data_IF_186002531016
#
_entry.id   IF_186002531016
#
_cell.length_a   1.000
_cell.length_b   1.000
_cell.length_c   1.000
_cell.angle_alpha   90.00
_cell.angle_beta   90.00
_cell.angle_gamma   90.00
#
_symmetry.space_group_name_H-M   'P 1'
#
loop_
_entity.id
_entity.type
_entity.pdbx_description
1 polymer ?
#
# COMPACT_ATOMS: atom_id res chain seq x y z
N UNK A 1 -7.30 -43.74 34.19
CA UNK A 1 -8.09 -42.19 32.67
C UNK A 1 -6.50 -41.39 32.46
N UNK A 2 -6.67 -41.92 31.00
CA UNK A 2 -5.73 -41.08 29.73
C UNK A 2 -6.38 -40.39 29.40
N UNK A 3 -5.76 -38.98 29.36
CA UNK A 3 -6.23 -37.83 28.82
C UNK A 3 -5.18 -38.34 27.56
N UNK A 4 -5.34 -38.20 26.75
CA UNK A 4 -4.77 -38.27 25.20
C UNK A 4 -4.72 -36.73 24.55
N UNK A 5 -4.11 -36.02 24.35
CA UNK A 5 -4.03 -34.54 24.13
C UNK A 5 -3.29 -34.62 22.90
N UNK A 6 -4.60 -34.52 21.17
CA UNK A 6 -3.57 -34.27 20.47
C UNK A 6 -3.68 -32.80 19.73
N UNK A 7 -2.29 -32.21 19.42
CA UNK A 7 -1.58 -31.07 19.52
C UNK A 7 -1.88 -31.32 17.71
N UNK A 8 -3.11 -30.46 17.27
CA UNK A 8 -3.51 -30.17 15.85
C UNK A 8 -2.58 -28.89 15.47
N UNK A 9 -1.18 -29.55 14.93
CA UNK A 9 -0.14 -28.69 13.90
C UNK A 9 -1.01 -28.65 12.59
N UNK A 10 -1.75 -27.44 12.16
CA UNK A 10 -2.16 -27.48 11.38
C UNK A 10 -1.46 -27.05 9.74
N UNK A 11 -0.87 -27.90 9.20
CA UNK A 11 -0.01 -27.99 8.28
C UNK A 11 -1.05 -27.61 7.11
N UNK A 12 -0.88 -26.96 6.57
CA UNK A 12 -1.50 -26.64 4.95
C UNK A 12 -2.09 -24.78 5.26
N UNK A 13 -2.33 -24.58 6.35
CA UNK A 13 -3.02 -23.07 6.91
C UNK A 13 -2.04 -21.99 6.15
N UNK A 14 -0.60 -22.11 6.26
CA UNK A 14 0.43 -21.25 5.98
C UNK A 14 0.44 -20.55 4.49
N UNK A 15 0.29 -21.31 3.20
CA UNK A 15 -0.06 -21.01 2.52
C UNK A 15 -1.30 -20.17 2.10
N UNK A 16 -1.74 -20.38 2.71
CA UNK A 16 -3.28 -19.48 2.50
C UNK A 16 -3.30 -18.28 3.68
N UNK A 17 -2.50 -18.24 4.66
CA UNK A 17 -2.20 -17.03 5.24
C UNK A 17 -1.08 -15.77 4.62
N UNK A 18 0.00 -16.70 4.03
CA UNK A 18 1.10 -15.80 3.13
C UNK A 18 0.34 -15.29 1.83
N UNK A 19 -1.11 -15.97 1.15
CA UNK A 19 -1.80 -15.63 0.20
C UNK A 19 -2.45 -14.56 0.75
N UNK A 20 -3.22 -14.79 1.91
CA UNK A 20 -3.90 -13.43 2.38
C UNK A 20 -3.21 -12.37 2.57
N UNK A 21 -1.89 -12.44 3.30
CA UNK A 21 -0.88 -11.11 3.84
C UNK A 21 -0.67 -10.43 2.37
N UNK A 22 0.11 -11.21 1.11
CA UNK A 22 0.34 -10.74 -0.42
C UNK A 22 -1.32 -9.44 -0.73
N UNK A 23 -2.57 -10.46 -0.14
CA UNK A 23 -3.60 -9.81 -0.58
C UNK A 23 -4.01 -8.58 -0.08
N UNK A 24 -3.77 -8.28 1.06
CA UNK A 24 -4.24 -7.41 1.96
C UNK A 24 -3.10 -6.16 2.15
N UNK A 25 -1.65 -6.79 2.08
CA UNK A 25 -1.06 -5.92 1.89
C UNK A 25 -1.12 -4.77 0.20
N UNK A 26 -1.39 -5.52 -1.12
CA UNK A 26 -1.82 -4.87 -2.35
C UNK A 26 -2.92 -3.94 -1.89
N UNK A 27 -4.10 -4.31 -0.92
CA UNK A 27 -5.15 -3.70 -0.83
C UNK A 27 -4.76 -2.36 0.02
N UNK A 28 -4.02 -2.73 1.25
CA UNK A 28 -3.70 -1.29 1.50
C UNK A 28 -2.96 -0.43 0.83
N UNK A 29 -1.92 -0.76 -0.46
CA UNK A 29 -1.20 0.06 -1.02
C UNK A 29 -1.61 0.55 -1.73
N UNK A 30 -2.98 -0.04 -3.05
CA UNK A 30 -3.85 0.47 -3.43
C UNK A 30 -4.45 1.82 -2.91
N UNK A 31 -5.40 1.46 -1.50
CA UNK A 31 -6.15 2.31 -0.84
C UNK A 31 -4.59 4.13 -0.81
N UNK A 32 -3.41 3.42 -0.05
CA UNK A 32 -2.83 4.81 -0.12
C UNK A 32 -2.38 5.21 -1.01
N UNK A 33 -2.53 4.78 -2.45
CA UNK A 33 -1.93 5.18 -3.51
C UNK A 33 -3.34 6.41 -4.11
N UNK A 34 -4.44 5.54 -4.12
CA UNK A 34 -5.64 6.39 -4.04
C UNK A 34 -6.24 7.62 -3.48
N UNK A 35 -5.88 7.36 -1.97
CA UNK A 35 -5.82 8.61 -1.04
C UNK A 35 -4.88 9.57 -1.84
N UNK A 36 -3.98 9.28 -1.97
CA UNK A 36 -2.75 10.53 -2.25
C UNK A 36 -3.09 11.17 -3.98
N UNK A 37 -3.69 10.60 -4.59
CA UNK A 37 -4.06 10.82 -5.81
C UNK A 37 -5.26 12.34 -5.73
N UNK A 38 -6.32 11.35 -4.53
CA UNK A 38 -7.06 12.42 -3.88
C UNK A 38 -6.69 13.51 -3.19
N UNK A 39 -6.64 13.26 -2.38
CA UNK A 39 -5.66 14.31 -1.55
C UNK A 39 -4.85 15.79 -2.48
N UNK A 40 -3.62 15.28 -3.35
CA UNK A 40 -3.39 15.85 -4.52
C UNK A 40 -4.05 16.74 -5.07
N UNK A 41 -5.29 15.90 -5.59
CA UNK A 41 -6.35 16.85 -6.87
C UNK A 41 -6.93 17.54 -5.76
N UNK A 42 -7.33 17.81 -4.45
CA UNK A 42 -7.87 18.38 -3.76
C UNK A 42 -7.17 20.09 -3.24
N UNK A 43 -6.33 19.43 -3.03
CA UNK A 43 -4.68 20.48 -2.72
C UNK A 43 -4.36 21.55 -3.96
N UNK A 44 -4.50 20.47 -4.99
CA UNK A 44 -4.63 21.85 -6.40
C UNK A 44 -5.41 22.62 -6.27
N UNK A 45 -6.79 22.09 -6.76
CA UNK A 45 -8.75 22.85 -6.38
C UNK A 45 -8.19 23.64 -4.91
N UNK A 46 -8.00 23.68 -4.22
CA UNK A 46 -7.72 24.22 -2.94
C UNK A 46 -7.43 25.75 -3.52
N UNK A 47 -6.57 26.12 -4.24
CA UNK A 47 -5.57 26.97 -4.27
C UNK A 47 -4.87 27.53 -3.12
N UNK A 48 -4.57 26.64 -2.17
CA UNK A 48 -3.80 27.26 -0.88
C UNK A 48 -2.11 27.43 -0.98
N UNK A 49 -1.86 29.07 -1.00
CA UNK A 49 -0.57 29.49 -1.02
C UNK A 49 0.25 28.82 0.08
N UNK A 50 1.08 28.16 0.02
CA UNK A 50 2.49 29.25 -1.24
C UNK A 50 2.55 28.11 -2.65
N UNK A 51 2.20 29.00 -3.50
CA UNK A 51 2.58 28.75 -4.84
C UNK A 51 4.14 29.03 -5.51
N UNK A 52 4.35 27.73 -6.36
CA UNK A 52 5.57 28.02 -6.99
C UNK A 52 4.80 27.80 -8.97
N UNK A 53 5.61 29.39 -9.86
CA UNK A 53 5.17 28.66 -10.80
C UNK A 53 3.31 28.91 -11.32
N UNK A 54 2.71 29.14 -10.26
CA UNK A 54 1.36 28.59 -10.26
C UNK A 54 0.25 27.67 -9.73
N UNK A 55 1.51 26.76 -9.35
CA UNK A 55 1.09 25.40 -9.16
C UNK A 55 1.28 25.12 -7.35
N UNK A 56 0.66 25.06 -6.49
CA UNK A 56 0.54 24.38 -4.94
C UNK A 56 1.73 23.60 -4.55
N UNK A 57 2.77 24.21 -4.24
CA UNK A 57 3.77 23.81 -3.58
C UNK A 57 3.92 22.01 -2.93
N UNK A 58 2.79 22.49 -1.96
CA UNK A 58 2.17 21.33 -0.97
C UNK A 58 1.77 19.84 -2.23
N UNK A 59 1.13 20.44 -2.96
CA UNK A 59 0.62 19.32 -4.21
C UNK A 59 2.15 18.38 -4.83
N UNK A 60 2.58 19.23 -5.43
CA UNK A 60 3.74 18.64 -5.82
C UNK A 60 4.52 18.07 -4.65
N UNK A 61 4.71 18.09 -3.83
CA UNK A 61 5.70 17.54 -2.78
C UNK A 61 5.00 15.92 -2.77
N UNK A 62 3.53 15.72 -2.44
CA UNK A 62 2.76 15.05 -2.03
C UNK A 62 2.78 14.17 -3.02
N UNK A 63 1.99 14.79 -4.26
CA UNK A 63 2.51 14.09 -6.00
C UNK A 63 3.84 13.48 -6.01
N UNK A 64 5.14 14.16 -6.02
CA UNK A 64 6.22 13.16 -5.71
C UNK A 64 6.40 11.77 -5.00
N UNK A 65 6.20 12.15 -3.86
CA UNK A 65 5.78 11.49 -2.56
C UNK A 65 5.13 10.20 -3.35
N UNK A 66 4.06 10.50 -3.55
CA UNK A 66 2.86 8.89 -3.95
C UNK A 66 3.47 8.25 -5.30
N UNK A 67 3.72 9.53 -6.25
CA UNK A 67 5.22 8.83 -7.28
C UNK A 67 6.49 7.58 -7.02
N UNK A 68 6.92 8.37 -6.08
CA UNK A 68 8.17 7.49 -5.21
C UNK A 68 7.75 6.43 -4.47
N UNK A 69 6.24 6.44 -3.91
CA UNK A 69 5.74 4.84 -2.81
C UNK A 69 5.18 4.20 -3.75
N UNK A 70 4.40 4.64 -4.95
CA UNK A 70 3.70 3.92 -6.07
C UNK A 70 4.91 2.96 -6.87
N UNK A 71 5.80 3.86 -7.19
CA UNK A 71 6.77 2.90 -8.17
C UNK A 71 7.23 1.65 -6.82
N UNK A 72 7.36 2.62 -6.18
CA UNK A 72 8.35 1.18 -4.75
C UNK A 72 7.57 0.04 -4.68
N UNK A 73 6.33 0.14 -4.61
CA UNK A 73 5.03 -1.01 -4.80
C UNK A 73 5.14 -1.46 -5.54
N UNK A 74 5.02 -1.06 -6.90
CA UNK A 74 5.05 -1.58 -8.20
C UNK A 74 6.44 -2.62 -8.48
N UNK A 75 7.89 -2.12 -7.83
CA UNK A 75 8.95 -2.66 -7.96
C UNK A 75 8.72 -4.18 -6.95
N UNK A 76 8.15 -3.62 -5.68
CA UNK A 76 8.09 -4.92 -4.90
C UNK A 76 7.12 -6.11 -5.23
N UNK A 77 5.77 -5.64 -5.97
CA UNK A 77 5.26 -6.85 -6.61
C UNK A 77 5.86 -7.32 -7.54
N UNK A 78 6.52 -7.09 -8.41
CA UNK A 78 7.02 -7.57 -9.68
C UNK A 78 8.17 -8.66 -8.87
N UNK A 79 9.04 -7.63 -7.82
CA UNK A 79 10.25 -8.74 -7.24
C UNK A 79 9.75 -9.36 -6.62
N UNK A 80 8.13 -9.96 -5.72
CA UNK A 80 8.00 -10.53 -5.54
C UNK A 80 7.39 -11.83 -6.37
N UNK A 81 6.76 -11.12 -7.39
CA UNK A 81 6.17 -12.25 -8.85
C UNK A 81 7.24 -13.01 -9.25
N UNK A 82 8.27 -13.17 -8.48
CA UNK A 82 8.64 -14.64 -8.69
C UNK A 82 9.30 -15.52 -7.62
N UNK A 83 7.81 -16.81 -7.69
CA UNK A 83 7.45 -17.46 -6.96
C UNK A 83 6.90 -18.50 -7.61
#
# INVERSE_FOLDING_TARGET
RGKVKMEFEHVGLEPMLAAHDRASNRIAFSIVIAALIVGSALIVLSKTPPFLFGIPVIGIIFFVAAAVMGMWLLIAILRKGRL
#
